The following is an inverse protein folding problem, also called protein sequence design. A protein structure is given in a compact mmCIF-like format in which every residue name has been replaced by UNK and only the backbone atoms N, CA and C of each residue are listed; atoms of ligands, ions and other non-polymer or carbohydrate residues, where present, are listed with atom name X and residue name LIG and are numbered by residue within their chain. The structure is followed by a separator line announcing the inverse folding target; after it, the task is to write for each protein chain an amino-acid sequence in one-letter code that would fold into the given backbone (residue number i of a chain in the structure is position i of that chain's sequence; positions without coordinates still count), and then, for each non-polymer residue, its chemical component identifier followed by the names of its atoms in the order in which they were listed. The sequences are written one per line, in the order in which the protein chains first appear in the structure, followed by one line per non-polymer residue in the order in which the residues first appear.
data_IF_330826467823
#
_entry.id   IF_330826467823
#
_cell.length_a   1.000
_cell.length_b   1.000
_cell.length_c   1.000
_cell.angle_alpha   90.00
_cell.angle_beta   90.00
_cell.angle_gamma   90.00
#
_symmetry.space_group_name_H-M   'P 1'
#
loop_
_entity.id
_entity.type
_entity.pdbx_description
1 polymer ?
#
# COMPACT_ATOMS: atom_id res chain seq x y z
N UNK A 1 16.68 7.67 29.71
CA UNK A 1 17.11 8.06 28.63
C UNK A 1 15.20 8.43 28.19
N UNK A 2 15.03 9.40 27.79
CA UNK A 2 13.93 9.79 26.97
C UNK A 2 12.96 9.70 26.08
N UNK A 3 12.02 9.03 26.22
CA UNK A 3 10.76 8.33 25.29
C UNK A 3 10.93 9.40 24.06
N UNK A 4 11.38 10.65 24.05
CA UNK A 4 11.39 11.46 22.94
C UNK A 4 12.33 10.99 22.08
N UNK A 5 13.46 9.77 22.87
CA UNK A 5 14.69 9.85 21.80
C UNK A 5 14.46 8.32 20.81
N UNK A 6 13.06 8.15 21.44
CA UNK A 6 12.91 6.37 20.68
C UNK A 6 12.00 7.04 19.61
N UNK A 7 11.28 8.02 19.80
CA UNK A 7 9.88 8.75 18.84
C UNK A 7 10.93 9.03 17.34
N UNK A 8 12.30 9.66 17.69
CA UNK A 8 13.16 10.61 17.09
C UNK A 8 13.49 9.36 16.00
N UNK A 9 14.02 8.46 16.77
CA UNK A 9 14.30 7.08 16.06
C UNK A 9 13.80 6.41 14.70
N UNK A 10 12.68 6.30 15.39
CA UNK A 10 11.24 5.64 14.49
C UNK A 10 11.09 6.63 13.41
N UNK A 11 11.17 7.93 13.64
CA UNK A 11 10.62 8.97 12.87
C UNK A 11 11.88 9.05 11.72
N UNK A 12 13.25 9.10 12.70
CA UNK A 12 14.62 9.17 11.77
C UNK A 12 14.59 8.42 10.64
N UNK A 13 14.29 6.77 11.23
CA UNK A 13 14.49 5.76 9.82
C UNK A 13 13.50 5.77 8.75
N UNK A 14 12.57 6.18 9.20
CA UNK A 14 11.79 6.64 7.92
C UNK A 14 11.99 7.65 7.13
N UNK A 15 12.27 8.58 7.80
CA UNK A 15 13.02 10.04 7.18
C UNK A 15 13.94 9.65 6.63
N UNK A 16 14.99 8.76 6.55
CA UNK A 16 16.27 8.62 5.84
C UNK A 16 15.63 7.63 4.63
N UNK A 17 14.74 6.94 5.05
CA UNK A 17 14.72 5.81 3.84
C UNK A 17 13.40 7.29 2.82
N UNK A 18 12.66 7.90 3.19
CA UNK A 18 11.81 8.58 2.40
C UNK A 18 13.20 10.21 2.00
N UNK A 19 14.05 10.05 2.23
CA UNK A 19 14.89 11.41 1.91
C UNK A 19 16.15 10.71 1.08
N UNK A 20 16.37 9.85 1.23
CA UNK A 20 17.04 8.99 0.10
C UNK A 20 16.32 8.52 -1.56
N UNK A 21 14.96 8.13 -1.27
CA UNK A 21 13.64 7.95 -2.74
C UNK A 21 14.21 9.06 -3.29
N UNK A 22 13.43 10.29 -2.17
CA UNK A 22 13.93 11.26 -2.97
C UNK A 22 14.65 11.72 -4.06
N UNK A 23 15.78 11.87 -3.30
CA UNK A 23 17.24 12.08 -3.92
C UNK A 23 17.15 10.98 -5.54
N UNK A 24 17.06 10.26 -5.37
CA UNK A 24 16.50 8.79 -6.55
C UNK A 24 15.70 9.43 -7.43
N UNK A 25 14.33 9.45 -7.14
CA UNK A 25 13.48 9.91 -7.77
C UNK A 25 13.63 11.71 -8.35
N UNK A 26 14.28 12.11 -8.09
CA UNK A 26 14.53 13.85 -8.61
C UNK A 26 15.85 13.55 -9.92
N UNK A 27 16.26 12.52 -9.95
CA UNK A 27 17.19 12.62 -11.22
C UNK A 27 16.69 12.21 -12.68
N UNK A 28 15.19 11.93 -13.14
CA UNK A 28 14.32 11.78 -13.87
C UNK A 28 13.17 12.66 -14.24
N UNK A 29 14.01 14.04 -15.02
CA UNK A 29 13.07 15.20 -15.44
C UNK A 29 12.39 14.55 -16.89
N UNK A 30 11.23 14.44 -16.61
CA UNK A 30 10.16 14.08 -18.05
C UNK A 30 9.05 15.16 -17.72
N UNK A 31 9.56 16.49 -18.51
CA UNK A 31 8.61 17.74 -18.36
C UNK A 31 6.88 17.40 -18.88
N UNK A 32 6.04 18.75 -18.72
CA UNK A 32 5.01 18.35 -18.59
C UNK A 32 4.32 18.34 -20.41
N UNK A 33 3.22 17.20 -20.49
CA UNK A 33 2.29 17.61 -21.44
C UNK A 33 1.37 18.97 -21.34
N UNK A 34 1.40 19.52 -22.15
CA UNK A 34 0.42 20.78 -22.01
C UNK A 34 -0.79 20.38 -23.40
N UNK A 35 -2.01 20.43 -23.60
CA UNK A 35 -3.56 20.13 -24.12
C UNK A 35 -4.29 20.04 -23.67
N UNK A 36 -4.92 20.85 -23.65
CA UNK A 36 -6.36 21.92 -24.51
C UNK A 36 -7.47 20.86 -23.54
N UNK A 37 -8.48 21.35 -23.09
CA UNK A 37 -10.23 21.33 -22.93
C UNK A 37 -10.60 21.35 -24.52
N UNK A 38 -11.53 20.06 -24.69
CA UNK A 38 -12.65 20.29 -25.30
C UNK A 38 -13.75 19.96 -24.87
N UNK A 39 -14.84 20.10 -24.48
CA UNK A 39 -16.07 19.44 -24.34
C UNK A 39 -16.65 19.63 -25.51
N UNK A 40 -17.44 18.69 -25.61
CA UNK A 40 -18.40 18.21 -26.11
C UNK A 40 -19.81 17.75 -25.17
N UNK A 41 -20.86 18.47 -25.95
CA UNK A 41 -22.38 19.04 -25.78
C UNK A 41 -23.05 17.52 -25.52
N UNK A 42 -24.36 17.71 -24.72
CA UNK A 42 -24.74 15.88 -24.89
C UNK A 42 -25.80 16.00 -25.77
N UNK A 43 -26.09 14.84 -26.21
CA UNK A 43 -27.51 14.62 -26.69
C UNK A 43 -27.75 12.64 -26.90
N UNK A 44 -28.48 12.18 -27.29
CA UNK A 44 -29.69 11.86 -26.11
C UNK A 44 -29.93 10.29 -26.00
N UNK A 45 -30.56 9.70 -25.06
CA UNK A 45 -31.00 8.90 -24.30
C UNK A 45 -31.82 7.86 -25.29
N UNK A 46 -31.70 6.51 -25.73
CA UNK A 46 -32.31 5.55 -25.82
C UNK A 46 -32.84 4.34 -24.69
N UNK A 47 -34.25 4.67 -24.97
CA UNK A 47 -35.15 4.34 -24.12
C UNK A 47 -34.68 2.45 -23.75
N UNK A 48 -34.67 1.58 -22.55
CA UNK A 48 -34.42 0.50 -22.82
C UNK A 48 -35.40 -0.27 -23.24
N UNK A 49 -35.43 -0.89 -24.39
CA UNK A 49 -36.13 -2.72 -25.00
C UNK A 49 -36.02 -3.62 -23.42
N UNK A 50 -36.81 -4.34 -23.04
CA UNK A 50 -37.02 -5.57 -22.17
C UNK A 50 -37.18 -6.51 -23.36
N UNK A 51 -36.30 -6.79 -22.94
CA UNK A 51 -35.58 -8.29 -23.89
C UNK A 51 -35.38 -9.49 -22.96
N UNK A 52 -36.07 -10.15 -21.93
CA UNK A 52 -35.80 -11.44 -21.32
C UNK A 52 -34.72 -12.29 -21.67
N UNK A 53 -33.30 -12.90 -21.12
CA UNK A 53 -32.76 -13.88 -21.70
C UNK A 53 -33.08 -14.79 -21.00
N UNK A 54 -33.58 -16.10 -21.20
CA UNK A 54 -33.50 -17.30 -20.36
C UNK A 54 -31.94 -17.63 -20.93
N UNK A 55 -31.65 -18.42 -20.21
CA UNK A 55 -30.11 -18.78 -20.46
C UNK A 55 -29.26 -19.26 -19.20
N UNK A 56 -28.96 -19.73 -18.37
CA UNK A 56 -28.34 -19.31 -17.21
C UNK A 56 -26.96 -19.13 -17.53
N UNK A 57 -26.54 -17.83 -17.95
CA UNK A 57 -25.28 -17.50 -18.30
C UNK A 57 -24.88 -16.65 -16.87
N UNK A 58 -23.91 -17.18 -15.83
CA UNK A 58 -23.58 -16.55 -15.15
C UNK A 58 -22.46 -15.66 -15.07
N UNK A 59 -23.83 -14.59 -15.30
CA UNK A 59 -22.96 -13.06 -15.99
C UNK A 59 -21.83 -12.89 -14.62
N UNK A 60 -20.48 -13.23 -14.36
CA UNK A 60 -19.70 -12.90 -13.80
C UNK A 60 -19.82 -11.37 -13.73
N UNK A 61 -20.48 -10.37 -13.01
CA UNK A 61 -20.39 -9.04 -12.59
C UNK A 61 -19.33 -8.61 -12.49
N UNK A 62 -18.38 -7.91 -13.53
CA UNK A 62 -17.18 -7.17 -13.42
C UNK A 62 -17.14 -6.08 -11.95
N UNK A 63 -16.91 -6.06 -11.20
CA UNK A 63 -16.01 -5.31 -9.90
C UNK A 63 -16.43 -3.76 -10.41
N UNK A 64 -17.00 -2.67 -9.99
CA UNK A 64 -17.47 -1.53 -10.04
C UNK A 64 -16.19 -1.01 -9.35
N UNK A 65 -15.00 -0.58 -9.34
CA UNK A 65 -14.51 0.69 -8.75
C UNK A 65 -14.75 1.96 -8.65
N UNK A 66 -14.96 2.57 -7.11
CA UNK A 66 -15.01 3.65 -6.89
C UNK A 66 -14.42 4.63 -5.94
N UNK A 67 -13.73 5.93 -5.52
CA UNK A 67 -12.94 6.71 -5.11
C UNK A 67 -11.53 6.84 -5.68
N UNK A 68 -10.46 7.29 -5.35
CA UNK A 68 -9.41 8.21 -5.85
C UNK A 68 -8.66 6.79 -6.47
N UNK A 69 -8.46 5.84 -6.05
CA UNK A 69 -7.67 4.90 -6.61
C UNK A 69 -8.35 3.82 -7.57
N UNK A 70 -9.79 3.94 -8.48
CA UNK A 70 -11.12 3.37 -8.93
C UNK A 70 -10.19 3.15 -10.59
N UNK A 71 -9.30 3.90 -11.27
CA UNK A 71 -9.18 3.78 -12.40
C UNK A 71 -7.48 3.03 -12.32
N UNK A 72 -6.46 3.20 -11.18
CA UNK A 72 -5.75 2.37 -11.09
C UNK A 72 -6.32 0.81 -10.46
N UNK A 73 -7.30 0.55 -9.66
CA UNK A 73 -7.89 -0.58 -9.39
C UNK A 73 -8.22 -1.22 -10.53
N UNK A 74 -9.02 -0.27 -12.05
CA UNK A 74 -9.39 -1.09 -12.77
C UNK A 74 -8.54 -1.50 -14.25
N UNK A 75 -7.65 -0.59 -13.97
CA UNK A 75 -6.26 -0.88 -14.83
C UNK A 75 -5.72 -2.26 -14.35
N UNK A 76 -5.37 -2.94 -13.01
CA UNK A 76 -4.92 -4.06 -12.27
C UNK A 76 -6.15 -5.27 -12.89
N UNK A 77 -7.05 -4.94 -12.84
CA UNK A 77 -8.19 -5.88 -13.09
C UNK A 77 -7.93 -6.07 -14.57
N UNK A 78 -7.91 -5.05 -15.40
CA UNK A 78 -8.17 -5.66 -16.44
C UNK A 78 -6.47 -6.54 -17.20
N UNK A 79 -5.64 -6.25 -16.41
CA UNK A 79 -4.08 -7.17 -16.20
C UNK A 79 -4.16 -8.70 -15.68
N UNK A 80 -5.23 -8.46 -14.76
CA UNK A 80 -5.36 -9.96 -13.51
C UNK A 80 -6.91 -9.77 -13.33
N UNK A 81 -7.66 -10.10 -13.81
CA UNK A 81 -8.95 -10.91 -13.51
C UNK A 81 -9.45 -11.28 -12.15
N UNK A 82 -8.20 -11.62 -11.32
CA UNK A 82 -8.21 -12.27 -10.66
C UNK A 82 -8.11 -11.17 -8.96
N UNK A 83 -7.89 -9.78 -9.38
CA UNK A 83 -8.02 -8.80 -8.32
C UNK A 83 -9.15 -9.13 -8.18
N UNK A 84 -9.67 -8.96 -6.59
CA UNK A 84 -10.48 -8.53 -5.86
C UNK A 84 -9.88 -7.49 -4.70
N UNK A 85 -10.34 -5.95 -4.69
CA UNK A 85 -10.05 -5.09 -4.05
C UNK A 85 -10.10 -5.49 -2.68
N UNK A 86 -11.74 -6.49 -1.98
CA UNK A 86 -12.09 -7.01 -0.79
C UNK A 86 -11.41 -7.58 -0.12
N UNK A 87 -10.93 -8.36 -1.02
CA UNK A 87 -9.37 -9.89 -0.92
C UNK A 87 -8.18 -8.79 -0.47
N UNK A 88 -8.09 -8.14 -1.61
CA UNK A 88 -6.61 -7.24 -1.31
C UNK A 88 -6.27 -6.87 -0.28
N UNK A 89 -7.55 -6.05 0.21
CA UNK A 89 -7.75 -5.13 1.49
C UNK A 89 -7.71 -6.22 3.00
N UNK A 90 -8.20 -7.23 3.34
CA UNK A 90 -8.30 -8.23 3.80
C UNK A 90 -6.44 -9.06 4.25
N UNK A 91 -6.02 -9.42 2.97
CA UNK A 91 -4.65 -9.36 2.96
C UNK A 91 -3.13 -8.46 3.37
N UNK A 92 -3.96 -7.16 2.96
CA UNK A 92 -2.78 -5.97 3.53
C UNK A 92 -2.95 -5.87 4.77
N UNK A 93 -4.38 -5.67 5.59
CA UNK A 93 -4.69 -5.52 7.01
C UNK A 93 -3.64 -6.97 7.73
N UNK A 94 -3.84 -7.67 7.33
CA UNK A 94 -3.21 -8.95 8.07
C UNK A 94 -1.96 -8.91 8.34
N UNK A 95 -1.81 -8.43 6.61
CA UNK A 95 0.17 -7.89 6.42
C UNK A 95 0.56 -7.56 7.39
N UNK A 96 -0.04 -6.05 6.89
CA UNK A 96 0.17 -4.55 8.38
C UNK A 96 0.29 -5.21 9.47
N UNK A 97 -0.73 -5.95 10.02
CA UNK A 97 -0.23 -6.81 11.82
C UNK A 97 0.77 -7.73 11.99
N UNK A 98 1.27 -8.61 10.90
CA UNK A 98 2.43 -9.68 11.01
C UNK A 98 3.61 -8.56 10.49
N UNK A 99 3.61 -7.99 9.84
CA UNK A 99 5.19 -6.74 9.66
C UNK A 99 5.25 -6.13 10.89
N UNK A 100 4.00 -5.15 11.50
CA UNK A 100 4.49 -4.27 12.41
C UNK A 100 4.88 -5.25 13.79
N UNK A 101 4.40 -6.40 13.82
CA UNK A 101 4.65 -7.35 14.73
C UNK A 101 6.15 -7.85 14.62
N UNK A 102 6.20 -8.36 13.66
CA UNK A 102 7.74 -8.67 13.31
C UNK A 102 8.83 -7.66 13.83
N UNK A 103 8.73 -6.56 13.08
CA UNK A 103 9.62 -5.34 13.17
C UNK A 103 9.95 -5.53 14.43
N UNK A 104 8.68 -5.23 15.56
CA UNK A 104 8.91 -4.56 17.04
C UNK A 104 9.36 -5.99 17.74
N UNK A 105 9.64 -7.24 17.27
CA UNK A 105 9.91 -8.28 18.02
C UNK A 105 11.47 -8.48 17.12
N UNK A 106 11.95 -7.70 16.18
CA UNK A 106 13.17 -8.14 15.19
C UNK A 106 13.26 -9.35 14.47
N UNK A 107 12.08 -10.16 14.39
CA UNK A 107 11.42 -11.37 13.42
C UNK A 107 12.25 -11.04 12.60
N UNK A 108 13.32 -11.09 11.69
CA UNK A 108 13.89 -10.72 10.18
C UNK A 108 13.36 -12.32 9.45
N UNK A 109 13.08 -13.09 9.97
CA UNK A 109 12.67 -14.23 9.20
C UNK A 109 11.15 -13.88 8.66
N UNK A 110 10.24 -13.88 9.53
CA UNK A 110 8.97 -13.69 9.52
C UNK A 110 9.00 -12.21 8.04
N UNK A 111 10.10 -11.22 8.39
CA UNK A 111 9.24 -10.10 7.88
C UNK A 111 10.04 -10.45 6.23
N UNK A 112 10.98 -10.78 5.96
CA UNK A 112 11.76 -11.24 4.34
C UNK A 112 10.43 -12.01 3.58
N UNK A 113 9.43 -12.93 3.78
CA UNK A 113 8.54 -12.86 2.56
C UNK A 113 7.59 -12.46 2.38
N UNK A 114 7.93 -11.07 3.29
CA UNK A 114 6.29 -9.93 3.43
C UNK A 114 6.75 -8.24 2.37
N UNK A 115 8.04 -8.65 2.52
CA UNK A 115 9.12 -7.20 2.42
C UNK A 115 9.16 -7.19 0.66
N UNK A 116 9.89 -6.58 -0.01
CA UNK A 116 10.58 -6.22 -0.96
C UNK A 116 11.68 -5.95 -0.42
N UNK A 117 13.33 -6.24 -1.38
CA UNK A 117 14.49 -6.38 -1.63
C UNK A 117 14.87 -5.05 -0.42
N UNK A 118 14.34 -3.64 -1.08
CA UNK A 118 15.03 -2.61 -0.74
C UNK A 118 14.22 -2.54 0.92
N UNK A 119 13.04 -2.43 1.13
CA UNK A 119 12.95 -1.97 2.49
C UNK A 119 13.14 -3.29 3.34
N UNK A 120 13.53 -4.12 2.96
CA UNK A 120 14.01 -5.57 3.68
C UNK A 120 15.17 -4.74 4.78
N UNK A 121 16.09 -4.42 3.56
CA UNK A 121 17.62 -4.25 3.63
C UNK A 121 17.42 -2.44 4.87
N UNK A 122 16.55 -1.66 4.75
CA UNK A 122 16.21 -0.54 5.17
C UNK A 122 15.75 -0.93 7.02
N UNK A 123 14.89 -2.25 6.52
CA UNK A 123 14.10 -2.30 8.44
C UNK A 123 15.42 -3.40 8.85
N UNK A 124 15.69 -4.40 8.35
CA UNK A 124 17.14 -4.80 8.86
C UNK A 124 17.94 -3.79 9.46
N UNK A 125 18.38 -3.06 8.94
CA UNK A 125 18.96 -1.69 9.62
C UNK A 125 18.85 -1.02 10.41
N UNK A 126 17.43 -0.67 10.84
CA UNK A 126 16.67 0.09 11.54
C UNK A 126 16.27 -1.21 13.07
N UNK A 127 16.05 -2.72 12.20
CA UNK A 127 16.34 -3.36 13.86
C UNK A 127 17.63 -3.68 14.29
N UNK A 128 18.94 -3.74 13.54
CA UNK A 128 20.17 -3.88 14.08
C UNK A 128 20.71 -2.40 14.86
N UNK A 129 19.94 -1.44 14.84
CA UNK A 129 20.33 0.39 15.20
C UNK A 129 19.37 0.01 16.73
N UNK A 130 18.38 -0.51 16.66
CA UNK A 130 17.47 -0.67 18.19
C UNK A 130 18.53 -1.70 18.63
N UNK A 131 18.92 -2.82 18.38
CA UNK A 131 19.34 -4.30 19.15
C UNK A 131 20.49 -3.11 19.84
N UNK A 132 21.40 -2.57 18.96
CA UNK A 132 22.05 -2.23 19.71
C UNK A 132 22.05 -0.97 20.78
N UNK A 133 21.37 -0.20 20.60
CA UNK A 133 20.36 0.81 21.94
C UNK A 133 19.97 0.37 23.07
N UNK A 134 19.46 -1.30 22.39
CA UNK A 134 18.38 -2.22 23.65
C UNK A 134 17.31 -1.27 24.01
N UNK A 135 16.54 -0.64 22.91
CA UNK A 135 15.82 -0.06 22.71
C UNK A 135 14.86 -1.15 22.83
N UNK A 136 13.30 -0.91 23.25
CA UNK A 136 12.40 -1.72 22.87
C UNK A 136 11.47 -1.54 21.46
N UNK A 137 10.95 -2.74 20.98
CA UNK A 137 10.20 -2.13 19.83
C UNK A 137 8.56 -2.73 19.92
N UNK A 138 8.06 -1.62 19.58
CA UNK A 138 6.60 -0.88 19.56
C UNK A 138 6.33 -2.14 19.24
N UNK A 139 4.72 -2.10 19.62
CA UNK A 139 4.27 -3.47 19.22
C UNK A 139 2.85 -2.43 18.83
N UNK A 140 1.67 -3.33 17.80
CA UNK A 140 0.30 -2.89 17.24
C UNK A 140 -0.89 -3.16 17.78
N UNK A 141 -1.09 -2.39 19.06
CA UNK A 141 -2.30 -2.53 19.55
C UNK A 141 -3.82 -2.41 18.78
N UNK A 142 -3.77 -1.72 17.62
CA UNK A 142 -5.32 -1.92 16.90
C UNK A 142 -5.03 -0.77 15.73
N UNK A 143 -5.77 -1.60 14.80
CA UNK A 143 -5.63 -0.43 13.59
C UNK A 143 -7.47 -0.01 13.61
N UNK A 144 -7.23 1.80 13.38
CA UNK A 144 -8.21 2.47 13.50
C UNK A 144 -8.97 2.52 12.15
N UNK A 145 -7.83 2.53 11.43
CA UNK A 145 -8.67 2.92 9.79
C UNK A 145 -7.50 2.24 8.88
N UNK A 146 -7.94 1.74 7.78
CA UNK A 146 -7.43 1.16 6.35
C UNK A 146 -7.94 1.21 5.14
N UNK A 147 -7.72 2.12 4.33
CA UNK A 147 -8.29 2.68 3.39
C UNK A 147 -7.41 2.31 2.02
N UNK A 148 -7.86 1.90 0.79
CA UNK A 148 -7.06 2.22 -0.20
C UNK A 148 -7.20 3.80 -0.90
N UNK A 149 -6.02 4.45 -0.90
CA UNK A 149 -5.96 5.66 -1.50
C UNK A 149 -5.42 5.91 -2.51
N UNK A 150 -4.87 5.23 -3.45
CA UNK A 150 -3.91 4.82 -5.14
C UNK A 150 -3.96 3.54 -5.44
N UNK A 151 -3.76 3.30 -6.33
CA UNK A 151 -3.29 1.90 -7.15
C UNK A 151 -2.98 2.45 -8.97
N UNK A 152 -2.19 1.70 -9.11
CA UNK A 152 -1.22 2.03 -10.27
C UNK A 152 -1.15 0.73 -11.07
N UNK A 153 -0.75 0.75 -12.22
CA UNK A 153 -0.33 -0.46 -12.99
C UNK A 153 0.72 -0.08 -13.87
N UNK A 154 2.05 -0.41 -13.66
CA UNK A 154 3.22 -0.31 -14.75
C UNK A 154 3.48 -0.61 -15.99
N UNK A 155 3.81 -0.20 -17.02
CA UNK A 155 4.44 -0.93 -18.44
C UNK A 155 4.76 -2.17 -18.46
N UNK A 156 5.37 -2.59 -17.38
CA UNK A 156 5.77 -3.97 -16.95
C UNK A 156 4.88 -4.47 -16.84
N UNK A 157 4.20 -4.46 -16.19
CA UNK A 157 2.72 -5.41 -15.36
C UNK A 157 2.81 -5.52 -13.80
N UNK A 158 4.10 -4.55 -13.23
CA UNK A 158 4.12 -4.23 -12.23
C UNK A 158 3.05 -3.06 -11.33
N UNK A 159 1.88 -4.45 -10.51
CA UNK A 159 0.57 -3.41 -9.92
C UNK A 159 0.88 -3.07 -8.62
N UNK A 160 0.90 -1.57 -7.94
CA UNK A 160 0.82 -0.95 -6.63
C UNK A 160 -0.41 -0.53 -6.51
N UNK A 161 -0.33 -1.18 -5.22
CA UNK A 161 -1.87 -0.28 -4.20
C UNK A 161 -1.48 0.00 -2.92
N UNK A 162 -1.49 1.46 -2.58
CA UNK A 162 -1.54 2.33 -1.36
C UNK A 162 -2.35 2.26 -0.48
N UNK A 163 -2.27 1.77 0.80
CA UNK A 163 -3.46 1.57 1.81
C UNK A 163 -2.78 2.77 2.89
N UNK A 164 -3.91 3.82 3.62
CA UNK A 164 -3.55 4.33 4.54
C UNK A 164 -4.08 3.82 5.46
N UNK A 165 -3.36 3.49 6.47
CA UNK A 165 -3.38 3.07 7.60
C UNK A 165 -3.08 3.95 8.96
N UNK A 166 -4.25 4.30 9.78
CA UNK A 166 -4.48 4.87 10.98
C UNK A 166 -4.22 3.64 12.20
N UNK A 167 -3.34 3.71 13.07
CA UNK A 167 -2.77 2.46 13.95
C UNK A 167 -2.57 3.16 15.43
N UNK A 168 -2.66 2.40 16.35
CA UNK A 168 -2.05 2.86 17.66
C UNK A 168 -0.53 1.71 17.78
N UNK A 169 -0.03 2.30 18.07
CA UNK A 169 1.52 1.25 18.55
C UNK A 169 1.68 1.63 20.00
N UNK A 170 2.08 0.65 21.02
CA UNK A 170 2.19 0.94 22.40
C UNK A 170 3.75 -0.34 22.65
N UNK A 171 4.45 0.67 23.31
CA UNK A 171 5.83 -0.22 24.23
C UNK A 171 5.61 -0.99 25.47
N UNK A 172 3.91 -1.01 25.98
CA UNK A 172 4.01 -1.15 27.45
C UNK A 172 3.58 0.19 28.22
N UNK A 173 4.20 1.25 28.18
CA UNK A 173 4.46 2.13 28.87
C UNK A 173 3.70 3.21 28.20
N UNK A 174 3.43 3.81 27.02
CA UNK A 174 3.32 5.11 26.06
C UNK A 174 2.49 3.83 25.14
N UNK A 175 1.51 4.70 24.22
CA UNK A 175 0.59 5.06 23.19
C UNK A 175 0.92 5.84 22.10
N UNK A 176 1.57 5.42 20.90
CA UNK A 176 1.59 6.33 19.80
C UNK A 176 0.53 6.50 18.90
N UNK A 177 0.16 7.16 18.13
CA UNK A 177 -0.99 6.89 16.73
C UNK A 177 -0.04 7.08 15.55
N UNK A 178 0.30 6.13 14.62
CA UNK A 178 0.83 6.36 13.49
C UNK A 178 -0.56 6.83 12.21
N UNK A 179 0.41 7.38 11.44
CA UNK A 179 -0.41 7.34 10.41
C UNK A 179 0.50 7.45 9.09
N UNK A 180 0.28 6.32 8.36
CA UNK A 180 1.00 5.61 7.38
C UNK A 180 0.06 5.43 5.79
N UNK A 181 0.80 5.78 5.34
CA UNK A 181 0.75 4.93 3.39
C UNK A 181 1.92 3.75 3.25
N UNK A 182 1.00 2.76 2.93
CA UNK A 182 1.85 1.36 2.86
C UNK A 182 1.15 1.44 1.28
N UNK A 183 2.49 0.92 0.17
CA UNK A 183 2.06 0.79 -1.02
C UNK A 183 2.92 -0.73 -1.07
N UNK A 184 1.90 -1.93 -1.51
CA UNK A 184 1.96 -2.37 -1.79
C UNK A 184 2.38 -3.27 -3.49
N UNK A 185 3.17 -3.98 -4.02
CA UNK A 185 3.40 -4.45 -5.17
C UNK A 185 3.00 -5.62 -5.23
N UNK A 186 2.55 -6.15 -6.53
CA UNK A 186 2.89 -7.66 -7.36
C UNK A 186 2.54 -7.76 -8.68
N UNK A 187 3.43 -8.45 -8.85
CA UNK A 187 3.37 -8.73 -10.98
C UNK A 187 2.26 -9.67 -10.93
N UNK A 188 0.90 -8.87 -12.03
CA UNK A 188 0.51 -9.32 -12.32
C UNK A 188 -0.24 -10.57 -13.29
N UNK A 189 1.42 -10.66 -13.74
CA UNK A 189 1.60 -12.26 -14.41
C UNK A 189 2.14 -13.24 -13.57
N UNK A 190 2.20 -12.83 -12.68
CA UNK A 190 2.60 -13.73 -11.24
C UNK A 190 1.61 -15.08 -11.06
N UNK A 191 2.17 -16.05 -10.96
CA UNK A 191 0.90 -17.32 -10.19
C UNK A 191 1.00 -17.08 -8.68
N UNK A 192 1.79 -15.90 -8.25
CA UNK A 192 1.83 -16.06 -6.79
C UNK A 192 0.79 -15.13 -6.20
N UNK A 193 -0.29 -15.03 -5.14
CA UNK A 193 -0.84 -14.32 -5.00
C UNK A 193 -0.86 -13.31 -4.01
N UNK A 194 0.45 -13.41 -3.40
CA UNK A 194 1.16 -12.65 -2.35
C UNK A 194 1.05 -11.71 -2.96
N UNK A 195 1.43 -9.84 -1.95
CA UNK A 195 1.98 -8.71 -2.26
C UNK A 195 2.84 -8.72 -1.26
N UNK A 196 4.17 -7.48 -1.95
CA UNK A 196 4.86 -7.18 -1.13
C UNK A 196 5.00 -5.91 -0.68
N UNK A 197 5.45 -5.53 0.71
CA UNK A 197 5.45 -4.62 0.89
C UNK A 197 6.96 -3.75 0.37
N UNK A 198 6.45 -2.51 -0.72
CA UNK A 198 7.35 -1.85 -1.71
C UNK A 198 7.91 -0.65 -0.92
N UNK A 199 6.52 -0.04 -0.36
CA UNK A 199 7.21 1.50 0.14
C UNK A 199 6.18 1.80 1.25
N UNK A 200 6.80 2.42 2.69
CA UNK A 200 6.28 3.58 3.71
C UNK A 200 6.58 4.88 3.76
N UNK A 201 4.94 5.73 3.90
CA UNK A 201 5.62 7.19 3.90
C UNK A 201 4.72 7.25 4.78
N UNK A 202 4.94 8.53 5.77
CA UNK A 202 4.21 9.30 6.60
C UNK A 202 3.24 9.91 5.76
N UNK A 203 1.74 9.95 6.73
CA UNK A 203 0.45 10.67 5.85
C UNK A 203 0.44 11.72 6.69
N UNK A 204 0.31 13.07 6.25
CA UNK A 204 0.46 14.21 6.41
C UNK A 204 -0.95 14.77 7.16
#
# INVERSE_FOLDING_TARGET
MSSSMIEFLVLAGIALFVGWRLFVTLGQDEGPPEGRSRMPNPEPTPTPSTTAPTGGDVVQLRPSFTGPAAAGMEAIYEADQSFDPRGFMQGARAAYEMIVGAFGRGDREALKPLLDTDVYEAWDAAISEREQTGAEGMQLLRIRKAEITDASLADDGMARVTVLYESELGDGETTTKASELWTFMRQTSSSDPNWLLDDVDTAD
#
